data_IF_916591394747
#
_entry.id   IF_916591394747
#
_cell.length_a   1.000
_cell.length_b   1.000
_cell.length_c   1.000
_cell.angle_alpha   90.00
_cell.angle_beta   90.00
_cell.angle_gamma   90.00
#
_symmetry.space_group_name_H-M   'P 1'
#
loop_
_entity.id
_entity.type
_entity.pdbx_description
1 polymer ?
#
# COMPACT_ATOMS: atom_id res chain seq x y z
N UNK A 1 -33.33 2.11 -11.99
CA UNK A 1 -33.99 2.59 -11.55
C UNK A 1 -35.26 1.97 -10.95
N UNK A 2 -36.40 2.06 -10.10
CA UNK A 2 -37.67 1.80 -9.97
C UNK A 2 -38.46 2.73 -9.48
N UNK A 3 -39.50 2.03 -9.58
CA UNK A 3 -40.76 3.24 -9.49
C UNK A 3 -41.87 3.20 -8.20
N UNK A 4 -42.49 3.77 -6.95
CA UNK A 4 -43.13 3.44 -6.39
C UNK A 4 -44.35 3.89 -6.69
N UNK A 5 -45.31 3.40 -6.73
CA UNK A 5 -46.56 3.95 -6.93
C UNK A 5 -47.41 3.93 -5.91
N UNK A 6 -48.45 4.55 -5.20
CA UNK A 6 -49.49 4.52 -4.78
C UNK A 6 -51.08 5.16 -4.69
N UNK A 7 -51.81 4.49 -4.47
CA UNK A 7 -53.50 5.24 -4.74
C UNK A 7 -53.75 5.75 -3.52
N UNK A 8 -54.44 6.85 -3.25
CA UNK A 8 -55.35 7.01 -1.81
C UNK A 8 -56.31 6.72 -1.85
N UNK A 9 -57.02 6.82 -0.69
CA UNK A 9 -58.82 5.82 -1.04
C UNK A 9 -59.64 6.76 -1.48
N UNK A 10 -59.17 8.20 -2.43
CA UNK A 10 -59.90 8.83 -3.26
C UNK A 10 -59.62 8.03 -4.63
N UNK A 11 -58.49 7.21 -4.91
CA UNK A 11 -58.58 7.02 -5.81
C UNK A 11 -57.42 7.65 -6.50
N UNK A 12 -56.97 8.97 -6.45
CA UNK A 12 -55.64 9.33 -7.19
C UNK A 12 -54.58 8.51 -7.10
N UNK A 13 -53.87 8.58 -7.80
CA UNK A 13 -52.56 8.02 -8.28
C UNK A 13 -51.20 8.63 -8.23
N UNK A 14 -50.23 8.84 -7.06
CA UNK A 14 -49.17 9.21 -7.55
C UNK A 14 -47.98 7.58 -7.85
N UNK A 15 -46.73 8.55 -8.05
CA UNK A 15 -45.49 7.78 -8.55
C UNK A 15 -44.30 8.50 -8.30
N UNK A 16 -43.11 8.04 -7.64
CA UNK A 16 -42.07 8.69 -7.55
C UNK A 16 -40.78 7.56 -8.61
N UNK A 17 -39.90 7.92 -8.99
CA UNK A 17 -38.50 7.05 -9.72
C UNK A 17 -37.30 7.27 -8.68
N UNK A 18 -36.76 6.31 -8.63
CA UNK A 18 -35.63 6.37 -8.27
C UNK A 18 -34.75 5.28 -8.38
N UNK A 19 -33.16 6.30 -9.06
CA UNK A 19 -32.55 6.08 -9.63
C UNK A 19 -31.20 5.22 -8.63
N UNK A 20 -31.00 3.97 -8.94
CA UNK A 20 -29.87 2.78 -8.08
C UNK A 20 -29.47 2.12 -9.01
N UNK A 21 -28.07 2.07 -8.45
CA UNK A 21 -27.00 0.88 -9.36
C UNK A 21 -26.59 0.38 -8.50
N UNK A 22 -26.34 -0.75 -9.25
CA UNK A 22 -25.91 -1.79 -8.30
C UNK A 22 -24.45 -2.30 -8.74
N UNK A 23 -23.37 -2.27 -8.13
CA UNK A 23 -21.86 -2.55 -7.78
C UNK A 23 -21.76 -4.22 -7.49
N UNK A 24 -21.08 -4.71 -8.51
CA UNK A 24 -21.06 -6.60 -8.09
C UNK A 24 -19.62 -6.49 -8.10
N UNK A 25 -18.84 -5.44 -8.91
CA UNK A 25 -17.43 -5.73 -9.11
C UNK A 25 -16.88 -5.46 -7.60
N UNK A 26 -16.30 -6.31 -7.46
CA UNK A 26 -15.32 -6.50 -5.84
C UNK A 26 -13.74 -5.67 -6.60
N UNK A 27 -13.47 -4.67 -5.98
CA UNK A 27 -12.27 -3.53 -6.01
C UNK A 27 -10.79 -4.57 -6.69
N UNK A 28 -10.54 -4.33 -7.54
CA UNK A 28 -9.48 -5.00 -8.01
C UNK A 28 -7.98 -4.23 -7.14
N UNK A 29 -7.01 -5.38 -6.59
CA UNK A 29 -5.47 -4.00 -5.83
C UNK A 29 -4.65 -4.61 -7.07
N UNK A 30 -3.66 -4.26 -7.11
CA UNK A 30 -1.90 -4.03 -7.16
C UNK A 30 -0.88 -3.59 -6.97
N UNK A 31 0.34 -3.89 -6.42
CA UNK A 31 0.74 -4.01 -5.78
C UNK A 31 2.33 -3.79 -6.60
N UNK A 32 2.90 -2.91 -6.74
CA UNK A 32 4.53 -2.62 -7.16
C UNK A 32 5.50 -2.13 -6.27
N UNK A 33 6.38 -2.86 -6.98
CA UNK A 33 7.70 -2.52 -6.01
C UNK A 33 9.10 -1.82 -7.04
N UNK A 34 9.81 -0.91 -5.98
CA UNK A 34 10.46 -0.12 -6.50
C UNK A 34 11.32 -0.42 -7.62
N UNK A 35 11.28 -0.45 -8.96
CA UNK A 35 12.22 -0.38 -10.06
C UNK A 35 13.14 0.12 -9.94
N UNK A 36 14.43 -0.39 -10.68
CA UNK A 36 15.44 0.30 -9.99
C UNK A 36 16.31 0.79 -9.19
N UNK A 37 16.10 0.24 -7.62
CA UNK A 37 16.74 1.08 -7.01
C UNK A 37 16.99 0.03 -6.04
N UNK A 38 18.06 -0.29 -5.26
CA UNK A 38 18.65 -1.53 -4.06
C UNK A 38 18.47 -0.59 -2.84
N UNK A 39 18.10 -1.55 -1.79
CA UNK A 39 17.30 -1.32 -0.59
C UNK A 39 18.16 -1.65 0.20
N UNK A 40 18.61 -0.80 1.16
CA UNK A 40 19.72 -2.04 2.53
C UNK A 40 18.95 -3.06 3.04
N UNK A 41 19.59 -4.48 3.29
CA UNK A 41 19.47 -5.15 3.89
C UNK A 41 20.46 -5.68 5.26
N UNK A 42 20.06 -6.02 6.37
CA UNK A 42 20.72 -6.72 6.86
C UNK A 42 20.34 -8.18 7.18
N UNK A 43 21.58 -9.19 6.98
CA UNK A 43 21.52 -10.65 6.77
C UNK A 43 22.26 -10.81 8.59
N UNK A 44 21.66 -12.02 9.22
CA UNK A 44 22.18 -12.51 10.44
C UNK A 44 22.89 -13.77 10.12
N UNK A 45 23.86 -14.01 10.62
CA UNK A 45 24.73 -15.23 10.14
C UNK A 45 24.21 -16.11 11.18
N UNK A 46 24.34 -17.14 11.26
CA UNK A 46 23.59 -18.44 12.35
C UNK A 46 24.22 -18.57 13.64
N UNK A 47 25.63 -17.69 13.54
CA UNK A 47 26.51 -17.20 14.94
C UNK A 47 25.44 -15.92 15.59
N UNK A 48 25.01 -15.36 14.92
CA UNK A 48 24.13 -14.14 15.52
C UNK A 48 24.64 -12.63 14.81
N UNK A 49 26.29 -13.15 13.97
CA UNK A 49 26.53 -12.25 13.17
C UNK A 49 25.73 -11.40 12.40
N UNK A 50 26.05 -9.93 12.28
CA UNK A 50 24.99 -9.29 11.13
C UNK A 50 25.83 -8.68 10.06
N UNK A 51 25.56 -8.92 8.66
CA UNK A 51 26.21 -8.60 7.77
C UNK A 51 24.72 -7.01 6.92
N UNK A 52 25.56 -5.83 6.48
CA UNK A 52 24.73 -5.09 5.85
C UNK A 52 25.39 -5.26 4.86
N UNK A 53 24.47 -5.40 3.87
CA UNK A 53 24.27 -5.47 1.95
C UNK A 53 23.33 -4.68 1.30
N UNK A 54 24.03 -3.86 0.09
CA UNK A 54 22.46 -3.58 -0.68
C UNK A 54 21.91 -4.64 -1.55
N UNK A 55 20.41 -4.81 -1.66
CA UNK A 55 20.23 -5.76 -2.89
C UNK A 55 18.77 -5.49 -3.41
N UNK A 56 18.31 -6.11 -4.58
CA UNK A 56 16.51 -5.69 -4.88
C UNK A 56 15.56 -6.09 -3.70
N UNK A 57 14.92 -5.04 -3.56
CA UNK A 57 13.24 -5.91 -3.38
C UNK A 57 11.95 -5.51 -4.41
N UNK A 58 11.86 -7.04 -3.93
CA UNK A 58 10.63 -7.46 -5.33
C UNK A 58 9.85 -7.86 -4.54
N UNK A 59 8.89 -8.62 -5.45
CA UNK A 59 8.02 -9.46 -4.87
C UNK A 59 8.15 -10.73 -4.83
N UNK A 60 9.29 -11.23 -4.94
CA UNK A 60 10.17 -12.37 -4.40
C UNK A 60 11.01 -12.57 -3.20
N UNK A 61 11.12 -11.11 -2.48
CA UNK A 61 11.97 -10.81 -1.36
C UNK A 61 11.20 -11.69 -0.03
N UNK A 62 10.21 -11.22 -0.02
CA UNK A 62 9.33 -12.07 1.33
C UNK A 62 8.32 -12.66 0.31
N UNK A 63 8.19 -14.15 0.83
CA UNK A 63 7.48 -15.04 -0.19
C UNK A 63 6.55 -15.54 1.22
N UNK A 64 5.51 -16.22 0.95
CA UNK A 64 4.58 -17.31 2.13
C UNK A 64 5.56 -18.29 2.52
N UNK A 65 6.36 -18.66 1.79
CA UNK A 65 7.54 -19.98 1.63
C UNK A 65 8.89 -19.72 2.21
N UNK A 66 9.34 -18.65 2.00
CA UNK A 66 10.19 -18.23 2.71
C UNK A 66 10.55 -16.52 4.14
N UNK A 67 9.57 -16.38 3.98
CA UNK A 67 9.33 -15.39 5.18
C UNK A 67 9.90 -15.44 6.54
N UNK A 68 8.76 -16.65 7.10
CA UNK A 68 9.41 -17.10 8.12
C UNK A 68 10.92 -18.02 8.33
N UNK A 69 11.30 -18.38 7.41
CA UNK A 69 13.02 -18.68 7.37
C UNK A 69 13.77 -17.40 7.17
N UNK A 70 13.67 -16.33 6.87
CA UNK A 70 14.45 -15.19 6.32
C UNK A 70 15.53 -15.24 7.13
N UNK A 71 16.94 -14.60 6.92
CA UNK A 71 17.81 -13.86 7.66
C UNK A 71 17.83 -12.74 7.15
N UNK A 72 17.59 -12.59 5.92
CA UNK A 72 17.53 -11.56 4.64
C UNK A 72 16.52 -10.29 5.65
N UNK A 73 16.86 -8.87 5.79
CA UNK A 73 15.60 -8.27 6.69
C UNK A 73 15.87 -7.04 6.02
N UNK A 74 15.33 -6.52 5.40
CA UNK A 74 14.82 -5.19 5.21
C UNK A 74 15.62 -4.15 6.40
N UNK A 75 16.62 -3.30 6.09
CA UNK A 75 17.24 -2.51 7.22
C UNK A 75 16.26 -1.54 7.23
N UNK A 76 15.72 -0.84 7.99
CA UNK A 76 14.97 0.24 8.19
C UNK A 76 15.36 0.92 9.43
N UNK A 77 15.58 2.16 9.49
CA UNK A 77 16.14 3.29 10.57
C UNK A 77 15.11 3.54 11.41
N UNK A 78 15.81 3.33 12.79
CA UNK A 78 15.04 2.99 13.85
C UNK A 78 14.13 4.45 14.05
N UNK A 79 14.41 5.73 13.64
CA UNK A 79 14.00 7.22 13.28
C UNK A 79 12.83 7.17 12.01
N UNK A 80 13.06 6.58 11.14
CA UNK A 80 11.61 6.52 9.80
C UNK A 80 10.93 5.42 11.01
N UNK A 81 11.06 4.14 11.29
CA UNK A 81 9.98 3.54 12.34
C UNK A 81 9.40 4.06 13.17
N UNK A 82 9.85 4.77 14.12
CA UNK A 82 9.66 5.62 15.26
C UNK A 82 8.86 6.92 15.18
N UNK A 83 8.99 7.58 14.29
CA UNK A 83 8.89 9.25 14.64
C UNK A 83 8.49 9.40 13.25
N UNK A 84 8.58 8.88 12.14
CA UNK A 84 8.01 8.71 10.51
C UNK A 84 9.00 9.40 9.68
N UNK A 85 8.76 9.34 8.12
CA UNK A 85 10.09 9.90 7.67
C UNK A 85 9.73 11.56 7.54
N UNK A 86 9.02 12.31 7.53
CA UNK A 86 8.43 13.54 7.67
C UNK A 86 9.27 14.08 9.01
N UNK A 87 9.25 13.53 10.19
CA UNK A 87 10.02 14.07 10.88
C UNK A 87 11.79 13.71 11.15
N UNK A 88 12.22 13.30 10.22
CA UNK A 88 13.16 12.10 10.33
C UNK A 88 13.94 12.93 8.34
N UNK A 89 13.26 13.51 7.96
CA UNK A 89 13.40 14.26 6.74
C UNK A 89 13.11 15.62 6.30
N UNK A 90 13.79 16.58 5.43
CA UNK A 90 13.58 17.64 5.68
C UNK A 90 12.61 17.81 4.00
N UNK A 91 11.64 18.95 4.45
CA UNK A 91 10.77 19.20 3.35
C UNK A 91 9.84 18.30 2.53
N UNK A 92 9.42 17.21 3.50
CA UNK A 92 8.58 16.14 2.88
C UNK A 92 7.17 16.78 3.05
N UNK A 93 6.52 16.91 1.92
CA UNK A 93 5.25 17.46 1.26
C UNK A 93 4.47 16.27 1.00
N UNK A 94 3.54 15.38 2.05
CA UNK A 94 2.89 14.27 1.79
C UNK A 94 1.78 14.87 0.54
N UNK A 95 1.29 16.08 0.48
CA UNK A 95 0.29 15.96 -0.22
C UNK A 95 0.92 16.62 -1.77
N UNK A 96 2.15 16.73 -1.85
CA UNK A 96 2.88 16.42 -3.12
C UNK A 96 4.12 15.72 -2.90
N UNK A 97 3.92 14.18 -2.65
CA UNK A 97 4.95 13.80 -2.38
C UNK A 97 5.71 12.80 -3.13
N UNK A 98 7.54 12.99 -3.55
CA UNK A 98 8.32 12.62 -4.29
C UNK A 98 9.06 11.66 -3.82
N UNK A 99 8.35 10.46 -4.48
CA UNK A 99 8.97 8.95 -4.38
C UNK A 99 10.55 8.98 -4.68
N UNK A 100 11.23 9.77 -4.96
CA UNK A 100 12.35 9.76 -5.44
C UNK A 100 13.40 9.97 -4.38
N UNK A 101 12.63 10.57 -3.00
CA UNK A 101 13.22 10.41 -1.86
C UNK A 101 13.49 9.01 -0.83
N UNK A 102 12.74 8.29 -1.24
CA UNK A 102 12.93 6.89 -0.71
C UNK A 102 13.66 6.19 -1.71
N UNK A 103 13.68 6.10 -2.53
CA UNK A 103 15.09 5.53 -3.25
C UNK A 103 16.22 6.39 -3.08
N UNK A 104 16.67 7.79 -2.83
CA UNK A 104 17.81 8.21 -2.77
C UNK A 104 18.35 7.81 -0.95
N UNK A 105 17.03 7.56 -0.28
CA UNK A 105 17.60 7.39 1.15
C UNK A 105 17.39 5.84 1.36
N UNK A 106 17.30 4.82 0.29
CA UNK A 106 17.00 3.26 0.54
C UNK A 106 15.65 3.23 1.43
N UNK A 107 14.82 4.00 1.60
CA UNK A 107 13.61 3.54 2.10
C UNK A 107 12.59 2.59 1.71
N UNK A 108 12.55 1.43 1.92
CA UNK A 108 11.65 0.10 1.82
C UNK A 108 10.31 0.74 1.46
N UNK A 109 9.63 0.69 0.38
CA UNK A 109 8.06 0.95 -0.14
C UNK A 109 7.34 0.00 -0.97
N UNK A 110 6.30 0.23 -1.57
CA UNK A 110 5.40 -0.59 -2.15
C UNK A 110 3.88 0.44 -2.63
N UNK A 111 3.68 0.53 -4.25
CA UNK A 111 2.71 1.41 -4.24
C UNK A 111 1.81 0.35 -4.66
N UNK A 112 1.03 0.57 -3.91
CA UNK A 112 -0.83 -0.11 -4.09
C UNK A 112 -1.52 1.01 -4.59
N UNK A 113 -2.49 0.38 -6.11
CA UNK A 113 -3.20 0.88 -6.85
C UNK A 113 -4.76 -0.18 -6.69
N UNK A 114 -5.26 0.81 -6.31
CA UNK A 114 -7.35 -0.18 -6.15
C UNK A 114 -7.67 0.67 -7.21
N UNK A 115 -8.11 -0.70 -8.12
CA UNK A 115 -9.57 0.36 -8.87
C UNK A 115 -10.58 -0.85 -9.12
#
# INVERSE_FOLDING_TARGET
VFEVRAKDSKGNTGSAQHAVSRDDQAPAQTITYPEGTSMTYVNVGLDGERTTYDGIYSQDTYTPDNVQASRDFLKIDYAYASLGIQSSLKGIDFSNFNANLLKENKIPYVRVKVS
#
